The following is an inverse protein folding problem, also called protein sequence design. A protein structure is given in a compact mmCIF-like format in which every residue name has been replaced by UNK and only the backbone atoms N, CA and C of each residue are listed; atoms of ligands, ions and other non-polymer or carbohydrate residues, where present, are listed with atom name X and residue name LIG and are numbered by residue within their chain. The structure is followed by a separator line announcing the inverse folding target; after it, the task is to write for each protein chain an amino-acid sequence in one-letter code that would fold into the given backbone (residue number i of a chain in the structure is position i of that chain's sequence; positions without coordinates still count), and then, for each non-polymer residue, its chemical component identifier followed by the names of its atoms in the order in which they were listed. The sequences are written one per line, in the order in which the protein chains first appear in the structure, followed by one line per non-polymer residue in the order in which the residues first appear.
data_IF_819595423728
#
_entry.id   IF_819595423728
#
_cell.length_a   1.000
_cell.length_b   1.000
_cell.length_c   1.000
_cell.angle_alpha   90.00
_cell.angle_beta   90.00
_cell.angle_gamma   90.00
#
_symmetry.space_group_name_H-M   'P 1'
#
loop_
_entity.id
_entity.type
_entity.pdbx_description
1 polymer ?
#
# COMPACT_ATOMS: atom_id res chain seq x y z
N UNK A 1 27.58 1.38 -3.87
CA UNK A 1 26.45 1.62 -4.76
C UNK A 1 26.60 2.62 -6.08
N UNK A 2 26.04 2.00 -7.47
CA UNK A 2 25.59 3.46 -8.21
C UNK A 2 25.09 4.32 -7.89
N UNK A 3 25.44 5.36 -8.45
CA UNK A 3 24.45 6.83 -8.10
C UNK A 3 23.28 6.54 -8.67
N UNK A 4 22.89 5.96 -10.00
CA UNK A 4 21.09 6.21 -10.43
C UNK A 4 20.69 4.70 -9.77
N UNK A 5 21.15 3.41 -9.42
CA UNK A 5 20.78 2.23 -8.48
C UNK A 5 20.24 3.18 -7.36
N UNK A 6 20.69 4.20 -6.39
CA UNK A 6 20.73 5.10 -4.90
C UNK A 6 19.51 5.73 -5.76
N UNK A 7 19.26 6.40 -6.22
CA UNK A 7 18.44 7.18 -6.99
C UNK A 7 16.78 6.49 -7.12
N UNK A 8 17.57 5.17 -7.60
CA UNK A 8 16.34 4.19 -7.77
C UNK A 8 15.15 4.03 -6.68
N UNK A 9 15.91 3.25 -6.01
CA UNK A 9 15.53 2.60 -4.25
C UNK A 9 15.37 4.32 -3.03
N UNK A 10 15.72 5.42 -4.01
CA UNK A 10 15.57 6.74 -2.79
C UNK A 10 13.86 7.17 -4.06
N UNK A 11 13.85 6.90 -4.81
CA UNK A 11 12.53 7.40 -5.53
C UNK A 11 10.97 6.24 -4.93
N UNK A 12 11.53 5.22 -5.15
CA UNK A 12 10.89 4.06 -4.43
C UNK A 12 10.33 3.95 -3.55
N UNK A 13 11.01 4.63 -2.52
CA UNK A 13 10.98 4.83 -1.23
C UNK A 13 10.34 6.08 -0.98
N UNK A 14 10.38 7.12 -1.72
CA UNK A 14 9.71 8.71 -1.35
C UNK A 14 7.74 8.02 -1.60
N UNK A 15 7.91 6.83 -2.53
CA UNK A 15 6.78 6.79 -3.22
C UNK A 15 5.74 5.97 -2.44
N UNK A 16 6.86 4.88 -1.95
CA UNK A 16 5.94 3.80 -0.89
C UNK A 16 5.34 4.47 0.20
N UNK A 17 6.31 5.50 1.18
CA UNK A 17 6.17 6.61 1.94
C UNK A 17 4.74 6.93 1.81
N UNK A 18 5.01 7.91 0.58
CA UNK A 18 3.46 8.89 0.25
C UNK A 18 2.37 7.89 0.12
N UNK A 19 2.12 6.91 -0.62
CA UNK A 19 1.32 6.05 -0.80
C UNK A 19 0.79 5.15 0.21
N UNK A 20 1.22 5.11 1.24
CA UNK A 20 1.25 4.46 2.68
C UNK A 20 0.48 5.16 3.48
N UNK A 21 0.77 7.24 3.38
CA UNK A 21 0.40 7.86 4.22
C UNK A 21 -1.12 8.00 3.38
N UNK A 22 -1.18 8.14 2.26
CA UNK A 22 -2.61 8.46 1.48
C UNK A 22 -3.49 7.44 2.09
N UNK A 23 -3.11 5.97 2.00
CA UNK A 23 -3.83 4.51 2.38
C UNK A 23 -4.20 5.09 4.05
N UNK A 24 -3.37 5.23 5.10
CA UNK A 24 -4.07 5.77 6.32
C UNK A 24 -4.81 6.93 6.55
N UNK A 25 -4.72 8.18 5.20
CA UNK A 25 -5.82 8.97 5.73
C UNK A 25 -7.47 8.66 4.86
N UNK A 26 -7.32 7.35 4.08
CA UNK A 26 -8.47 6.89 3.64
C UNK A 26 -9.09 6.00 4.51
N UNK A 27 -8.60 5.09 5.37
CA UNK A 27 -9.34 4.11 6.51
C UNK A 27 -9.88 4.95 7.35
N UNK A 28 -11.41 5.08 7.07
CA UNK A 28 -12.28 5.36 7.81
C UNK A 28 -13.88 4.24 7.97
N UNK A 29 -14.63 4.14 9.12
CA UNK A 29 -15.62 3.28 9.23
C UNK A 29 -16.52 3.45 8.20
N UNK A 30 -16.81 2.37 7.25
CA UNK A 30 -17.78 2.16 5.75
C UNK A 30 -16.99 2.43 5.00
N UNK A 31 -15.53 2.68 4.65
CA UNK A 31 -14.79 2.28 3.74
C UNK A 31 -14.70 1.39 3.36
N UNK A 32 -14.29 0.66 2.13
CA UNK A 32 -14.27 -0.53 1.64
C UNK A 32 -12.81 -0.73 1.87
N UNK A 33 -12.56 -1.92 1.82
CA UNK A 33 -10.89 -1.88 1.91
C UNK A 33 -10.00 -1.98 0.24
N UNK A 34 -10.78 -2.69 -0.34
CA UNK A 34 -10.71 -2.47 -2.10
C UNK A 34 -10.88 -1.23 -2.27
N UNK A 35 -11.42 -0.68 -2.64
CA UNK A 35 -11.45 1.21 -2.73
C UNK A 35 -10.17 1.72 -2.18
N UNK A 36 -9.67 1.57 -0.60
CA UNK A 36 -8.11 2.13 -0.57
C UNK A 36 -7.07 1.00 -1.66
N UNK A 37 -6.81 -0.27 -1.60
CA UNK A 37 -6.16 -0.82 -2.00
C UNK A 37 -5.84 -0.26 -3.46
N UNK A 38 -7.12 -0.43 -4.27
CA UNK A 38 -6.81 0.05 -5.61
C UNK A 38 -6.69 1.76 -5.78
N UNK A 39 -7.27 2.17 -4.75
CA UNK A 39 -6.08 4.04 -4.90
C UNK A 39 -5.05 4.53 -5.01
N UNK A 40 -4.32 3.20 -3.65
CA UNK A 40 -3.13 3.11 -3.41
C UNK A 40 -1.98 3.18 -4.61
N UNK A 41 -2.46 1.88 -5.29
CA UNK A 41 -1.68 0.88 -6.25
C UNK A 41 -1.91 2.06 -7.63
N UNK A 42 -3.01 2.53 -8.03
CA UNK A 42 -3.62 3.63 -9.25
C UNK A 42 -2.61 4.77 -8.28
N UNK A 43 -2.04 5.16 -7.20
CA UNK A 43 -1.50 6.45 -6.78
C UNK A 43 0.30 5.84 -6.99
N UNK A 44 0.66 5.05 -6.74
CA UNK A 44 1.78 4.22 -7.00
C UNK A 44 2.21 4.39 -9.06
N UNK A 45 1.33 3.89 -9.66
CA UNK A 45 1.56 4.56 -10.91
C UNK A 45 1.70 5.80 -11.52
N UNK A 46 0.70 6.50 -11.00
CA UNK A 46 1.02 7.90 -11.08
C UNK A 46 2.08 9.12 -10.83
N UNK A 47 2.72 8.41 -9.52
CA UNK A 47 3.81 8.78 -9.13
C UNK A 47 5.25 7.70 -9.75
N UNK A 48 5.01 7.38 -10.71
CA UNK A 48 6.08 6.57 -11.60
C UNK A 48 6.64 5.93 -11.38
N UNK A 49 6.44 4.73 -10.08
CA UNK A 49 6.64 3.97 -9.55
C UNK A 49 5.90 2.56 -10.01
N UNK A 50 5.68 1.38 -9.59
CA UNK A 50 4.58 0.08 -10.22
C UNK A 50 4.77 -0.91 -8.53
N UNK A 51 3.85 -1.34 -8.41
CA UNK A 51 3.57 -1.83 -7.10
C UNK A 51 4.87 -3.49 -7.44
N UNK A 52 5.59 -3.29 -6.14
CA UNK A 52 6.69 -4.78 -5.88
C UNK A 52 5.59 -5.60 -5.36
N UNK A 53 4.69 -5.58 -5.17
CA UNK A 53 3.43 -6.65 -4.33
C UNK A 53 2.33 -5.98 -4.50
N UNK A 54 1.31 -7.06 -4.34
CA UNK A 54 -0.37 -6.29 -3.99
C UNK A 54 -0.43 -5.57 -2.69
N UNK A 55 -0.77 -4.32 -2.65
CA UNK A 55 -1.44 -3.96 -1.82
C UNK A 55 -1.91 -4.32 -0.43
N UNK A 56 -1.48 -4.64 1.03
CA UNK A 56 -2.05 -5.04 1.88
C UNK A 56 -2.68 -4.60 3.04
N UNK A 57 -3.83 -5.23 3.62
CA UNK A 57 -4.38 -4.57 4.52
C UNK A 57 -4.90 -5.48 5.38
N UNK A 58 -4.72 -5.83 6.66
CA UNK A 58 -4.82 -6.92 7.34
C UNK A 58 -5.23 -6.56 8.50
N UNK A 59 -6.63 -6.68 9.00
CA UNK A 59 -7.51 -6.51 9.94
C UNK A 59 -7.52 -7.23 11.36
N UNK A 60 -7.84 -6.79 12.73
CA UNK A 60 -7.30 -7.26 13.82
C UNK A 60 -6.31 -8.72 13.98
N UNK A 61 -6.76 -9.48 14.32
CA UNK A 61 -5.75 -11.19 14.13
C UNK A 61 -5.38 -11.72 12.56
N UNK A 62 -5.29 -10.93 11.60
CA UNK A 62 -4.99 -11.19 10.34
C UNK A 62 -3.42 -10.98 10.34
N UNK A 63 -2.63 -11.31 10.52
CA UNK A 63 -1.23 -11.23 10.51
C UNK A 63 -0.42 -10.32 9.65
N UNK A 64 -1.08 -10.93 8.30
CA UNK A 64 0.00 -9.87 7.04
C UNK A 64 -1.13 -10.62 5.70
N UNK A 65 -0.36 -10.43 4.65
CA UNK A 65 -0.49 -10.74 3.51
C UNK A 65 -2.07 -10.57 2.48
N UNK A 66 -3.05 -10.00 3.59
CA UNK A 66 -4.25 -10.00 3.34
C UNK A 66 -4.00 -8.75 1.51
N UNK A 67 -4.65 -9.07 0.66
CA UNK A 67 -4.73 -8.23 -0.31
C UNK A 67 -6.46 -8.58 -0.71
N UNK A 68 -7.27 -7.19 -0.83
CA UNK A 68 -8.79 -7.44 -1.34
C UNK A 68 -8.67 -7.39 -2.68
N UNK A 69 -9.97 -8.65 -2.94
CA UNK A 69 -10.06 -8.50 -4.05
C UNK A 69 -11.39 -8.19 -4.63
N UNK A 70 -11.75 -8.47 -5.95
CA UNK A 70 -13.32 -8.01 -6.41
C UNK A 70 -14.09 -8.47 -6.03
N UNK A 71 -14.18 -9.93 -5.44
CA UNK A 71 -15.23 -10.66 -4.88
C UNK A 71 -14.94 -9.71 -3.38
N UNK A 72 -14.21 -9.40 -2.67
CA UNK A 72 -14.23 -8.73 -1.04
C UNK A 72 -14.72 -7.47 -1.16
N UNK A 73 -15.50 -6.97 -2.34
CA UNK A 73 -16.41 -5.94 -2.42
C UNK A 73 -17.22 -5.19 -0.78
N UNK A 74 -17.45 -6.44 -0.63
CA UNK A 74 -18.09 -6.43 0.77
C UNK A 74 -17.57 -5.92 2.23
N UNK A 75 -16.22 -6.20 2.04
CA UNK A 75 -15.72 -5.80 3.05
C UNK A 75 -14.82 -4.52 3.74
N UNK A 76 -15.30 -3.70 4.16
CA UNK A 76 -15.79 -2.71 5.10
C UNK A 76 -14.68 -2.08 6.50
N UNK A 77 -14.13 -1.22 6.72
CA UNK A 77 -13.30 -1.26 7.70
C UNK A 77 -14.34 -0.58 8.88
N UNK A 78 -13.92 -1.23 10.18
CA UNK A 78 -14.73 -0.84 11.05
C UNK A 78 -14.52 -0.18 12.17
N UNK A 79 -15.46 1.05 13.39
CA UNK A 79 -14.39 1.29 14.54
C UNK A 79 -13.79 0.43 15.51
N UNK A 80 -12.50 0.97 15.67
CA UNK A 80 -11.99 0.29 16.93
C UNK A 80 -11.42 -1.17 15.73
N UNK A 81 -11.25 -1.54 14.79
CA UNK A 81 -10.05 -1.75 13.94
C UNK A 81 -9.00 -2.14 14.03
N UNK A 82 -8.13 -2.80 14.36
CA UNK A 82 -6.55 -2.32 14.05
C UNK A 82 -6.16 -2.84 12.99
N UNK A 83 -5.69 -1.86 12.24
CA UNK A 83 -5.14 -2.09 10.49
C UNK A 83 -3.55 -2.25 10.29
N UNK A 84 -3.59 -3.02 9.72
CA UNK A 84 -2.23 -3.27 9.20
C UNK A 84 -2.30 -2.84 7.98
N UNK A 85 -1.21 -1.82 6.89
CA UNK A 85 -1.20 -1.47 5.77
C UNK A 85 -0.02 -1.50 5.38
N UNK A 86 0.36 -2.23 4.51
CA UNK A 86 1.51 -2.69 3.94
C UNK A 86 1.71 -2.29 2.41
N UNK A 87 2.83 -1.92 2.01
CA UNK A 87 2.88 -1.32 0.61
C UNK A 87 4.47 -1.98 0.21
N UNK A 88 4.68 -2.37 -1.24
CA UNK A 88 5.51 -2.55 -1.97
C UNK A 88 5.57 -1.89 -3.25
N UNK A 89 6.53 -0.94 -3.41
CA UNK A 89 7.10 -0.11 -4.73
C UNK A 89 8.32 -0.45 -5.18
N UNK A 90 8.36 -0.86 -6.53
CA UNK A 90 9.42 -0.49 -7.09
C UNK A 90 9.67 0.47 -8.40
N UNK A 91 11.01 0.77 -8.36
CA UNK A 91 11.29 1.78 -9.94
C UNK A 91 12.38 1.11 -10.62
N UNK A 92 12.23 0.51 -11.75
CA UNK A 92 12.86 -0.75 -12.46
C UNK A 92 13.59 -1.60 -11.74
N UNK A 93 12.70 -2.42 -10.88
CA UNK A 93 12.66 -3.71 -9.95
C UNK A 93 13.69 -3.51 -9.01
N UNK A 94 13.83 -2.14 -8.71
CA UNK A 94 14.59 -1.79 -7.07
C UNK A 94 13.22 -1.30 -6.31
N UNK A 95 13.62 -2.49 -5.39
CA UNK A 95 12.01 -2.10 -4.18
C UNK A 95 12.27 -1.22 -3.50
N UNK A 96 11.28 -0.69 -2.66
CA UNK A 96 11.12 -0.23 -1.43
C UNK A 96 10.10 -0.99 -0.92
N UNK A 97 10.07 -1.06 0.39
CA UNK A 97 8.97 -2.04 0.98
C UNK A 97 8.70 -1.13 2.74
N UNK A 98 7.40 -0.50 3.24
CA UNK A 98 7.00 -0.45 3.59
C UNK A 98 5.69 -0.34 4.50
N UNK A 99 5.38 -0.88 5.95
CA UNK A 99 3.98 -0.84 6.36
C UNK A 99 4.19 -0.05 7.64
N UNK A 100 2.62 0.03 8.40
CA UNK A 100 2.00 0.64 9.30
C UNK A 100 1.57 0.16 10.01
N UNK A 101 1.07 0.49 11.24
CA UNK A 101 -0.28 -0.26 12.16
C UNK A 101 -1.22 0.67 12.78
#
# INVERSE_FOLDING_TARGET
MDEEILEKYRKAGRIARDVRELGIKMIRPGVRLLDVAEEIEKKIYELGGEPAFPVNISINKVAAHFSPRYEDDHLEFKEGDVVKIDVGVHVDGYIADTAST
#
